data_IF_765809990690
#
_entry.id   IF_765809990690
#
_cell.length_a   1.000
_cell.length_b   1.000
_cell.length_c   1.000
_cell.angle_alpha   90.00
_cell.angle_beta   90.00
_cell.angle_gamma   90.00
#
_symmetry.space_group_name_H-M   'P 1'
#
loop_
_entity.id
_entity.type
_entity.pdbx_description
1 polymer ?
#
# COMPACT_ATOMS: atom_id res chain seq x y z
N UNK A 1 0.85 0.81 -37.64
CA UNK A 1 0.10 1.15 -36.74
C UNK A 1 -0.54 -0.19 -36.02
N UNK A 2 0.32 -0.67 -35.13
CA UNK A 2 0.02 -1.53 -33.71
C UNK A 2 1.27 -1.67 -32.87
N UNK A 3 0.51 -1.62 -31.79
CA UNK A 3 1.35 -2.23 -30.98
C UNK A 3 1.61 -0.90 -30.24
N UNK A 4 0.96 -0.64 -28.84
CA UNK A 4 0.98 -1.16 -27.29
C UNK A 4 2.04 -0.70 -26.75
N UNK A 5 1.92 0.27 -26.58
CA UNK A 5 2.57 1.29 -25.18
C UNK A 5 1.54 1.66 -24.27
N UNK A 6 0.88 0.51 -23.48
CA UNK A 6 0.13 0.87 -22.41
C UNK A 6 1.00 1.13 -21.19
N UNK A 7 2.25 1.59 -20.91
CA UNK A 7 2.88 1.90 -20.29
C UNK A 7 1.85 2.76 -19.33
N UNK A 8 1.38 2.18 -18.44
CA UNK A 8 0.58 2.44 -17.38
C UNK A 8 1.50 2.88 -16.20
N UNK A 9 2.93 3.39 -16.41
CA UNK A 9 3.67 4.26 -15.70
C UNK A 9 2.84 5.46 -15.27
N UNK A 10 2.10 4.84 -14.15
CA UNK A 10 1.15 5.48 -12.72
C UNK A 10 2.37 6.41 -12.38
N UNK A 11 2.40 7.78 -12.97
CA UNK A 11 3.22 9.08 -12.50
C UNK A 11 2.90 9.42 -11.19
N UNK A 12 4.17 8.60 -10.14
CA UNK A 12 4.32 9.05 -8.99
C UNK A 12 3.98 10.77 -8.70
N UNK A 13 3.40 11.40 -8.45
CA UNK A 13 3.02 13.01 -8.60
C UNK A 13 4.29 12.77 -6.92
N UNK A 14 5.61 13.03 -7.35
CA UNK A 14 6.14 13.14 -6.26
C UNK A 14 6.33 14.83 -5.42
N UNK A 15 5.59 15.19 -5.45
CA UNK A 15 5.06 16.70 -4.79
C UNK A 15 4.22 16.07 -3.55
N UNK A 16 3.19 15.33 -4.15
CA UNK A 16 2.23 14.92 -2.45
C UNK A 16 2.44 14.15 -1.75
N UNK A 17 2.46 14.08 -0.54
CA UNK A 17 2.05 12.83 0.49
C UNK A 17 1.18 11.69 0.20
N UNK A 18 1.39 10.59 0.32
CA UNK A 18 0.45 9.66 -0.05
C UNK A 18 -0.41 9.75 1.48
N UNK A 19 -1.42 8.71 0.67
CA UNK A 19 -2.59 8.70 1.60
C UNK A 19 -2.15 7.92 2.91
N UNK A 20 -1.49 7.18 2.62
CA UNK A 20 -0.90 6.49 4.40
C UNK A 20 0.02 7.23 5.26
N UNK A 21 0.81 7.99 4.77
CA UNK A 21 1.44 8.94 5.17
C UNK A 21 0.85 9.99 6.66
N UNK A 22 -0.60 10.57 5.01
CA UNK A 22 -1.07 11.47 6.34
C UNK A 22 -2.15 10.83 6.97
N UNK A 23 -2.13 9.29 7.27
CA UNK A 23 -3.09 8.83 8.48
C UNK A 23 -2.53 8.45 9.21
N UNK A 24 -0.91 8.19 9.07
CA UNK A 24 0.02 7.57 10.24
C UNK A 24 0.80 9.44 10.76
N UNK A 25 0.11 10.63 10.16
CA UNK A 25 0.68 11.71 10.58
C UNK A 25 2.23 11.60 10.21
N UNK A 26 2.71 11.20 9.25
CA UNK A 26 4.32 11.10 8.80
C UNK A 26 5.16 11.59 7.64
N UNK A 27 5.88 11.95 8.03
CA UNK A 27 6.65 12.28 6.62
C UNK A 27 6.75 11.51 5.73
N UNK A 28 6.10 12.27 4.33
CA UNK A 28 6.47 11.45 3.20
C UNK A 28 7.41 12.20 2.08
N UNK A 29 8.39 11.01 1.55
CA UNK A 29 9.10 11.75 0.62
C UNK A 29 9.23 10.60 -0.85
N UNK A 30 10.26 10.75 -1.69
CA UNK A 30 10.63 9.90 -3.12
C UNK A 30 10.43 8.48 -2.54
N UNK A 31 11.26 8.26 -1.63
CA UNK A 31 11.65 6.78 -0.68
C UNK A 31 10.58 5.96 0.37
N UNK A 32 9.26 6.74 0.38
CA UNK A 32 8.21 6.36 0.98
C UNK A 32 7.52 4.98 0.49
N UNK A 33 8.10 3.94 1.53
CA UNK A 33 7.71 2.43 2.02
C UNK A 33 6.05 2.06 1.62
N UNK A 34 5.36 3.17 2.19
CA UNK A 34 4.39 3.29 2.17
C UNK A 34 3.63 3.53 0.61
N UNK A 35 4.33 4.10 -0.36
CA UNK A 35 3.32 4.46 -1.57
C UNK A 35 3.71 3.62 -2.52
N UNK A 36 4.13 2.38 -2.23
CA UNK A 36 4.60 1.29 -3.51
C UNK A 36 3.25 0.26 -2.48
N UNK A 37 3.14 0.03 -1.57
CA UNK A 37 1.80 -0.74 -0.47
C UNK A 37 0.47 -0.01 -1.08
N UNK A 38 0.34 1.28 -1.51
CA UNK A 38 -1.23 1.74 -1.75
C UNK A 38 -1.69 1.77 -3.30
N UNK A 39 -0.13 1.40 -4.28
CA UNK A 39 -0.46 1.84 -5.62
C UNK A 39 -1.49 0.81 -6.19
N UNK A 40 -1.52 -0.42 -5.60
CA UNK A 40 -2.88 -1.49 -6.30
C UNK A 40 -4.22 -0.86 -5.62
N UNK A 41 -4.53 -0.14 -4.46
CA UNK A 41 -5.91 0.54 -4.44
C UNK A 41 -6.00 1.41 -4.63
N UNK A 42 -7.31 1.92 -5.88
CA UNK A 42 -7.25 2.86 -6.31
C UNK A 42 -8.13 3.93 -5.78
N UNK A 43 -9.29 3.56 -4.77
CA UNK A 43 -9.73 4.83 -4.00
C UNK A 43 -8.91 5.24 -2.75
N UNK A 44 -9.02 6.40 -2.86
CA UNK A 44 -8.11 7.19 -1.50
C UNK A 44 -8.41 7.31 -0.11
N UNK A 45 -9.97 6.69 -0.18
CA UNK A 45 -10.39 6.98 1.27
C UNK A 45 -10.33 4.83 1.25
N UNK A 46 -10.17 4.40 0.96
CA UNK A 46 -9.72 2.69 0.65
C UNK A 46 -8.20 2.40 1.27
N UNK A 47 -7.74 3.28 0.62
CA UNK A 47 -6.19 3.24 1.35
C UNK A 47 -6.13 4.04 2.57
N UNK A 48 -6.58 4.80 2.77
CA UNK A 48 -6.83 5.65 3.91
C UNK A 48 -6.68 4.75 5.58
N UNK A 49 -8.32 3.80 4.83
CA UNK A 49 -9.17 2.70 5.94
C UNK A 49 -8.28 1.39 5.74
N UNK A 50 -7.56 1.07 4.95
CA UNK A 50 -6.19 0.33 4.92
C UNK A 50 -5.60 0.00 5.72
N UNK A 51 -4.22 1.86 5.85
CA UNK A 51 -4.01 1.73 6.33
C UNK A 51 -3.88 2.23 7.82
N UNK A 52 -5.43 3.02 8.46
CA UNK A 52 -5.68 3.03 9.75
C UNK A 52 -6.28 1.86 10.25
N UNK A 53 -6.59 0.60 9.68
CA UNK A 53 -6.42 -0.43 10.05
C UNK A 53 -4.85 -1.42 10.22
N UNK A 54 -4.52 -1.75 9.71
CA UNK A 54 -2.80 -2.07 9.75
C UNK A 54 -2.20 -1.63 11.00
N UNK A 55 -2.50 0.32 11.17
CA UNK A 55 -2.03 0.86 12.21
C UNK A 55 -2.53 0.70 13.80
N UNK A 56 -3.85 0.13 13.66
CA UNK A 56 -4.40 -0.34 14.94
C UNK A 56 -4.29 -1.76 15.43
N UNK A 57 -3.87 -2.39 14.27
CA UNK A 57 -3.67 -4.23 14.46
C UNK A 57 -2.06 -4.18 15.17
N UNK A 58 -0.91 -3.30 14.57
CA UNK A 58 0.37 -3.58 14.71
C UNK A 58 1.13 -2.19 15.99
N UNK A 59 0.17 -1.15 15.99
CA UNK A 59 0.72 -0.39 15.85
C UNK A 59 1.28 0.53 15.05
N UNK A 60 1.76 1.74 15.14
CA UNK A 60 2.71 2.94 14.29
C UNK A 60 4.04 1.90 14.30
N UNK A 61 5.07 1.51 15.21
CA UNK A 61 6.64 0.91 15.21
C UNK A 61 6.19 -0.48 14.81
N UNK A 62 5.42 -0.82 15.10
CA UNK A 62 5.17 -2.85 14.21
C UNK A 62 4.69 -2.55 13.05
N UNK A 63 3.88 -1.62 12.07
CA UNK A 63 3.60 -1.58 11.50
C UNK A 63 4.88 -1.21 10.42
N UNK A 64 5.69 -0.03 10.92
CA UNK A 64 7.11 0.31 9.97
C UNK A 64 8.21 -0.75 10.22
N UNK A 65 8.14 -1.62 11.10
CA UNK A 65 8.91 -2.55 11.33
C UNK A 65 8.40 -3.85 9.84
N UNK A 66 7.43 -3.91 10.14
CA UNK A 66 6.70 -5.27 9.00
C UNK A 66 7.44 -4.62 7.87
N UNK A 67 7.22 -3.30 7.18
CA UNK A 67 6.66 -2.99 6.24
C UNK A 67 8.49 -2.67 5.62
N UNK A 68 9.10 -2.88 6.08
CA UNK A 68 10.78 -2.58 6.19
C UNK A 68 11.22 -3.94 6.32
N UNK A 69 10.43 -4.71 6.57
CA UNK A 69 11.55 -6.34 6.80
C UNK A 69 10.94 -6.97 5.64
N UNK A 70 9.99 -6.73 5.32
CA UNK A 70 9.62 -7.38 3.70
C UNK A 70 10.94 -6.84 2.44
N UNK A 71 11.83 -7.22 1.78
CA UNK A 71 12.14 -7.19 0.57
C UNK A 71 11.27 -6.48 -0.32
N UNK A 72 11.19 -5.27 -0.98
CA UNK A 72 10.47 -4.58 -1.97
C UNK A 72 9.76 -5.79 -2.99
N UNK A 73 10.70 -6.62 -3.51
CA UNK A 73 10.73 -7.68 -4.17
C UNK A 73 9.32 -8.42 -4.33
N UNK A 74 9.26 -8.71 -3.04
CA UNK A 74 8.52 -9.87 -2.06
C UNK A 74 7.11 -9.27 -1.22
N UNK A 75 6.81 -7.75 -1.65
CA UNK A 75 5.61 -6.73 -1.36
C UNK A 75 5.03 -7.25 -2.25
N UNK A 76 3.70 -8.17 -1.45
CA UNK A 76 2.67 -8.16 -3.02
C UNK A 76 1.65 -7.31 -3.88
N UNK A 77 2.30 -5.83 -3.03
CA UNK A 77 1.64 -4.59 -3.49
C UNK A 77 2.85 -4.72 -5.46
N UNK A 78 3.53 -5.18 -5.84
CA UNK A 78 3.69 -5.06 -7.01
C UNK A 78 3.74 -6.10 -8.09
N UNK A 79 3.11 -7.22 -7.55
CA UNK A 79 2.57 -8.25 -8.62
C UNK A 79 1.35 -8.85 -8.54
N UNK A 80 -0.02 -8.37 -7.44
CA UNK A 80 -1.15 -9.33 -7.22
C UNK A 80 -2.42 -8.94 -7.56
N UNK A 81 -2.30 -9.18 -9.07
CA UNK A 81 -3.85 -9.46 -9.36
C UNK A 81 -4.53 -10.30 -8.87
N UNK A 82 -5.60 -10.03 -7.72
CA UNK A 82 -6.21 -10.84 -6.95
C UNK A 82 -7.74 -9.94 -6.58
N UNK A 83 -8.66 -9.86 -7.78
CA UNK A 83 -10.14 -9.20 -7.26
C UNK A 83 -9.80 -10.03 -6.37
N UNK A 84 -11.46 -10.10 -5.66
CA UNK A 84 -12.63 -10.54 -5.18
C UNK A 84 -12.55 -11.35 -4.03
N UNK A 85 -11.53 -11.11 -2.62
CA UNK A 85 -12.93 -11.24 -1.63
C UNK A 85 -12.39 -10.72 -0.58
N UNK A 86 -12.92 -9.38 -0.40
CA UNK A 86 -13.09 -8.88 0.51
C UNK A 86 -14.10 -8.72 1.44
N UNK A 87 -14.44 -9.86 1.31
CA UNK A 87 -16.01 -10.13 2.54
C UNK A 87 -15.48 -10.88 3.77
N UNK A 88 -14.06 -11.03 4.31
CA UNK A 88 -13.61 -11.92 5.49
C UNK A 88 -12.47 -11.34 6.25
N UNK A 89 -12.40 -9.82 6.69
CA UNK A 89 -11.53 -9.07 7.00
C UNK A 89 -11.40 -8.89 8.61
N UNK A 90 -12.30 -9.60 8.86
CA UNK A 90 -12.69 -9.81 10.53
C UNK A 90 -11.20 -10.27 11.87
N UNK A 91 -11.24 -11.00 11.15
CA UNK A 91 -9.87 -11.76 11.92
C UNK A 91 -8.38 -12.38 11.58
N UNK A 92 -7.57 -11.66 10.46
CA UNK A 92 -6.61 -12.30 10.48
C UNK A 92 -5.23 -11.64 9.67
N UNK A 93 -3.68 -11.73 10.56
CA UNK A 93 -3.14 -10.98 10.63
C UNK A 93 -2.42 -11.19 8.94
N UNK A 94 -3.03 -12.00 8.43
CA UNK A 94 -2.54 -12.37 6.70
C UNK A 94 -3.04 -11.20 6.31
N UNK A 95 -4.14 -10.09 6.22
CA UNK A 95 -4.48 -8.64 5.88
C UNK A 95 -3.62 -7.51 5.16
N UNK A 96 -2.05 -8.22 6.44
CA UNK A 96 -1.52 -6.98 6.52
C UNK A 96 0.08 -7.17 5.28
N UNK A 97 0.14 -8.27 5.25
CA UNK A 97 0.60 -9.20 4.08
C UNK A 97 0.37 -8.67 2.78
N UNK A 98 -1.30 -8.29 2.47
CA UNK A 98 -1.85 -8.11 1.59
C UNK A 98 -1.82 -6.97 1.28
N UNK A 99 -1.98 -5.93 2.83
CA UNK A 99 -1.62 -4.45 2.31
C UNK A 99 -0.46 -4.09 1.56
N UNK A 100 0.51 -4.99 2.14
CA UNK A 100 1.77 -4.57 1.34
C UNK A 100 2.66 -6.08 1.07
#
# INVERSE_FOLDING_TARGET
MRGSERAAVSTSTSGMSCNGCRVLRKGCNDACVLRPCLLWIEAADAQGHATLFAAKFFGRAGLMSFLTAVPEQQRPGTYGRTGDRWSSWHDDASVVQYMC
#
